data_IF_732150836994
#
_entry.id   IF_732150836994
#
_cell.length_a   1.000
_cell.length_b   1.000
_cell.length_c   1.000
_cell.angle_alpha   90.00
_cell.angle_beta   90.00
_cell.angle_gamma   90.00
#
_symmetry.space_group_name_H-M   'P 1'
#
loop_
_entity.id
_entity.type
_entity.pdbx_description
1 polymer ?
#
# COMPACT_ATOMS: atom_id res chain seq x y z
N UNK A 1 31.54 43.33 50.25
CA UNK A 1 30.54 42.27 50.18
C UNK A 1 30.36 42.31 48.48
N UNK A 2 30.31 40.75 47.96
CA UNK A 2 30.17 40.62 46.71
C UNK A 2 28.83 40.20 46.19
N UNK A 3 28.15 40.78 45.47
CA UNK A 3 26.64 40.93 45.25
C UNK A 3 26.84 39.80 43.57
N UNK A 4 26.35 38.81 43.66
CA UNK A 4 26.27 38.02 42.76
C UNK A 4 24.99 38.26 41.64
N UNK A 5 25.23 38.59 40.41
CA UNK A 5 24.30 39.11 39.51
C UNK A 5 23.45 37.91 39.51
N UNK A 6 22.28 37.28 39.48
CA UNK A 6 21.46 36.18 38.17
C UNK A 6 21.67 36.47 37.12
N UNK A 7 22.14 35.42 36.64
CA UNK A 7 22.01 35.74 35.02
C UNK A 7 20.66 35.24 34.25
N UNK A 8 19.52 36.37 33.97
CA UNK A 8 18.72 36.08 33.63
C UNK A 8 18.55 35.85 32.18
N UNK A 9 18.19 34.20 31.43
CA UNK A 9 18.71 34.61 30.35
C UNK A 9 17.08 35.16 29.45
N UNK A 10 17.19 35.84 28.18
CA UNK A 10 16.21 36.92 27.85
C UNK A 10 15.58 35.47 26.93
N UNK A 11 14.09 35.18 27.74
CA UNK A 11 13.21 34.18 27.02
C UNK A 11 12.44 35.16 26.02
N UNK A 12 13.10 35.11 24.79
CA UNK A 12 12.08 35.55 23.57
C UNK A 12 10.67 35.41 23.62
N UNK A 13 9.84 35.80 24.36
CA UNK A 13 8.43 35.23 24.25
C UNK A 13 8.12 34.86 22.07
N UNK A 14 8.46 35.70 21.77
CA UNK A 14 7.80 35.56 20.25
C UNK A 14 8.55 34.30 19.24
N UNK A 15 9.64 34.48 19.69
CA UNK A 15 10.38 33.14 19.18
C UNK A 15 9.70 31.69 19.20
N UNK A 16 9.49 31.95 21.12
CA UNK A 16 8.95 30.41 21.56
C UNK A 16 7.42 30.18 21.17
N UNK A 17 6.83 31.52 20.41
CA UNK A 17 5.74 31.10 19.97
C UNK A 17 5.85 30.36 18.68
N UNK A 18 6.29 30.66 17.97
CA UNK A 18 6.95 30.55 16.44
C UNK A 18 7.38 28.95 16.75
N UNK A 19 8.13 28.95 17.67
CA UNK A 19 8.39 26.87 17.83
C UNK A 19 7.65 26.15 18.08
N UNK A 20 6.38 26.48 19.02
CA UNK A 20 5.40 26.21 19.42
C UNK A 20 4.05 25.96 18.15
N UNK A 21 4.14 26.96 17.24
CA UNK A 21 3.00 26.77 16.20
C UNK A 21 3.67 26.29 14.94
N UNK A 22 4.38 25.87 14.68
CA UNK A 22 5.44 25.06 13.71
C UNK A 22 5.29 23.71 14.47
N UNK A 23 5.08 23.42 15.48
CA UNK A 23 5.58 21.69 16.22
C UNK A 23 3.71 21.31 16.21
N UNK A 24 2.88 22.68 16.13
CA UNK A 24 1.28 22.22 16.16
C UNK A 24 0.92 21.80 14.63
N UNK A 25 1.55 22.96 13.65
CA UNK A 25 1.59 21.97 12.34
C UNK A 25 2.10 21.02 11.52
N UNK A 26 3.50 20.54 12.32
CA UNK A 26 3.67 18.78 11.98
C UNK A 26 3.04 17.84 12.56
N UNK A 27 2.12 18.22 13.97
CA UNK A 27 1.21 17.25 14.96
C UNK A 27 -0.34 16.95 14.02
N UNK A 28 -0.45 18.32 13.27
CA UNK A 28 -1.63 18.27 12.56
C UNK A 28 -1.67 17.81 11.30
N UNK A 29 -0.39 17.22 10.31
CA UNK A 29 0.10 16.31 9.04
C UNK A 29 0.25 15.00 9.95
N UNK A 30 0.35 14.78 11.10
CA UNK A 30 0.47 13.32 11.44
C UNK A 30 -1.15 12.53 11.46
N UNK A 31 -1.80 13.65 12.18
CA UNK A 31 -3.46 12.70 12.15
C UNK A 31 -4.32 13.08 10.30
N UNK A 32 -3.30 12.69 9.35
CA UNK A 32 -4.39 12.37 8.04
C UNK A 32 -4.86 10.59 8.42
N UNK A 33 -5.87 9.74 8.21
CA UNK A 33 -5.97 8.82 8.56
C UNK A 33 -5.47 8.27 7.21
N UNK A 34 -4.56 7.11 7.44
CA UNK A 34 -3.47 6.41 6.27
C UNK A 34 -4.04 5.97 6.26
N UNK A 35 -4.56 5.20 5.24
CA UNK A 35 -4.61 3.00 5.01
C UNK A 35 -3.39 2.67 4.55
N UNK A 36 -2.73 1.89 5.12
CA UNK A 36 -1.58 0.92 4.50
C UNK A 36 -1.79 -0.07 4.36
N UNK A 37 -1.44 -0.65 2.86
CA UNK A 37 -1.50 -2.04 2.91
C UNK A 37 -0.40 -2.79 3.61
N UNK A 38 -1.22 -3.74 4.35
CA UNK A 38 -0.52 -4.88 5.32
C UNK A 38 0.97 -5.14 5.01
N UNK A 39 2.14 -5.65 5.27
CA UNK A 39 3.21 -6.21 4.86
C UNK A 39 2.87 -7.36 4.64
N UNK A 40 2.28 -8.49 5.53
CA UNK A 40 1.28 -9.91 5.43
C UNK A 40 1.04 -9.63 3.92
N UNK A 41 -0.12 -8.70 3.24
CA UNK A 41 -0.80 -8.75 2.46
C UNK A 41 0.21 -8.66 1.12
N UNK A 42 1.27 -8.05 1.39
CA UNK A 42 2.56 -7.33 0.30
C UNK A 42 3.26 -8.84 -0.36
N UNK A 43 3.14 -9.37 0.90
CA UNK A 43 4.39 -10.85 0.55
C UNK A 43 3.25 -11.99 0.11
N UNK A 44 2.07 -11.75 0.20
CA UNK A 44 1.20 -12.62 -0.41
C UNK A 44 0.51 -12.53 -1.64
N UNK A 45 1.00 -11.26 -2.05
CA UNK A 45 0.57 -10.80 -3.46
C UNK A 45 2.00 -10.65 -4.30
N UNK A 46 3.36 -10.67 -3.85
CA UNK A 46 4.41 -10.83 -4.37
C UNK A 46 4.90 -12.49 -5.60
N UNK A 47 4.61 -12.18 -6.27
CA UNK A 47 4.68 -12.84 -7.51
C UNK A 47 4.87 -14.71 -7.56
N UNK A 48 4.02 -15.00 -7.06
CA UNK A 48 4.29 -16.44 -6.58
C UNK A 48 4.77 -17.17 -7.98
N UNK A 49 5.35 -18.40 -8.21
CA UNK A 49 5.74 -19.47 -8.88
C UNK A 49 4.67 -19.69 -10.24
N UNK A 50 3.46 -20.14 -9.89
CA UNK A 50 2.49 -19.32 -10.40
C UNK A 50 2.60 -18.84 -11.93
N UNK A 51 3.59 -17.68 -11.92
CA UNK A 51 3.18 -16.70 -13.48
C UNK A 51 4.14 -17.59 -14.38
N UNK A 52 4.60 -18.85 -14.06
CA UNK A 52 5.85 -19.29 -14.89
C UNK A 52 4.32 -20.30 -15.57
N UNK A 53 3.61 -21.12 -15.08
CA UNK A 53 2.84 -21.60 -15.15
C UNK A 53 1.93 -21.30 -15.96
N UNK A 54 1.03 -19.91 -15.64
CA UNK A 54 0.33 -18.84 -16.20
C UNK A 54 1.10 -18.86 -17.76
N UNK A 55 1.97 -18.17 -17.44
CA UNK A 55 2.25 -17.84 -18.70
C UNK A 55 2.32 -18.97 -20.06
N UNK A 56 3.23 -20.54 -19.45
CA UNK A 56 2.79 -21.27 -20.55
C UNK A 56 1.45 -21.51 -20.85
N UNK A 57 0.58 -21.79 -20.06
CA UNK A 57 -0.82 -22.23 -20.25
C UNK A 57 -0.90 -21.02 -20.95
N UNK A 58 -1.09 -19.50 -21.28
CA UNK A 58 -1.58 -18.32 -22.05
C UNK A 58 -0.83 -18.73 -23.75
N UNK A 59 0.30 -19.18 -23.59
CA UNK A 59 0.83 -19.05 -24.78
C UNK A 59 -0.01 -20.60 -25.82
N UNK A 60 -0.13 -21.88 -25.14
CA UNK A 60 -0.95 -22.98 -25.81
C UNK A 60 -2.36 -22.30 -25.96
N UNK A 61 -2.98 -21.63 -25.15
CA UNK A 61 -4.49 -20.70 -25.50
C UNK A 61 -3.88 -20.46 -26.79
N UNK A 62 -3.45 -19.61 -26.40
CA UNK A 62 -2.96 -18.38 -28.30
C UNK A 62 -2.89 -19.05 -29.03
N UNK A 63 -1.84 -20.35 -29.15
CA UNK A 63 -1.61 -20.45 -30.35
C UNK A 63 -3.29 -22.03 -30.85
N UNK A 64 -3.97 -22.52 -29.74
CA UNK A 64 -4.99 -22.77 -30.08
C UNK A 64 -6.24 -21.98 -30.71
N UNK A 65 -5.91 -20.88 -30.34
CA UNK A 65 -7.12 -19.78 -31.21
C UNK A 65 -6.55 -19.72 -32.17
N UNK A 66 -5.58 -19.08 -32.67
CA UNK A 66 -4.84 -19.02 -33.91
C UNK A 66 -4.72 -20.29 -35.00
N UNK A 67 -4.82 -21.52 -34.47
CA UNK A 67 -5.21 -22.32 -35.18
C UNK A 67 -6.31 -22.83 -35.64
N UNK A 68 -7.35 -21.96 -34.93
CA UNK A 68 -8.90 -22.09 -34.85
C UNK A 68 -9.85 -23.32 -34.21
N UNK A 69 -8.76 -23.85 -33.58
CA UNK A 69 -9.03 -25.75 -32.56
C UNK A 69 -9.68 -25.14 -31.20
N UNK A 70 -9.66 -23.83 -30.43
CA UNK A 70 -10.14 -23.44 -29.76
C UNK A 70 -11.60 -23.84 -29.43
N UNK A 71 -12.25 -24.44 -28.55
CA UNK A 71 -13.48 -24.64 -28.22
C UNK A 71 -13.93 -24.42 -26.87
N UNK A 72 -14.80 -23.72 -26.99
CA UNK A 72 -15.49 -23.62 -25.61
C UNK A 72 -16.73 -24.38 -25.08
N UNK A 73 -15.82 -24.96 -23.94
CA UNK A 73 -16.92 -25.77 -23.16
C UNK A 73 -17.53 -25.21 -22.13
N UNK A 74 -19.20 -25.24 -22.86
CA UNK A 74 -19.94 -24.46 -21.90
C UNK A 74 -20.27 -25.12 -20.77
N UNK A 75 -20.19 -26.12 -20.24
CA UNK A 75 -20.85 -27.01 -19.15
C UNK A 75 -19.17 -26.58 -17.67
N UNK A 76 -18.11 -26.60 -18.73
CA UNK A 76 -16.95 -26.29 -18.04
C UNK A 76 -16.56 -24.46 -17.21
N UNK A 77 -17.37 -23.94 -18.56
CA UNK A 77 -17.82 -22.84 -17.96
C UNK A 77 -18.50 -21.86 -16.97
N UNK A 78 -19.77 -22.83 -16.84
CA UNK A 78 -20.67 -22.70 -16.19
C UNK A 78 -20.52 -22.74 -14.74
N UNK A 79 -19.82 -24.21 -14.69
CA UNK A 79 -19.15 -24.39 -13.32
C UNK A 79 -18.15 -23.70 -12.73
N UNK A 80 -17.12 -23.12 -14.04
CA UNK A 80 -16.31 -22.46 -13.57
C UNK A 80 -16.60 -21.19 -12.73
N UNK A 81 -17.71 -20.65 -13.24
CA UNK A 81 -18.34 -19.35 -13.00
C UNK A 81 -19.07 -19.43 -11.95
N UNK A 82 -19.82 -20.24 -11.35
CA UNK A 82 -20.25 -20.96 -10.77
C UNK A 82 -19.83 -21.01 -9.46
N UNK A 83 -18.88 -21.94 -9.17
CA UNK A 83 -17.40 -21.60 -8.29
C UNK A 83 -17.07 -20.46 -7.80
N UNK A 84 -16.73 -19.70 -8.84
CA UNK A 84 -15.99 -18.27 -8.68
C UNK A 84 -16.67 -17.23 -7.49
N UNK A 85 -17.94 -17.08 -8.34
CA UNK A 85 -18.95 -16.58 -7.66
C UNK A 85 -19.91 -16.89 -6.41
N UNK A 86 -20.29 -18.60 -6.05
CA UNK A 86 -20.67 -19.14 -4.87
C UNK A 86 -20.20 -19.35 -3.82
N UNK A 87 -18.90 -18.58 -3.75
CA UNK A 87 -17.53 -18.66 -2.51
C UNK A 87 -18.77 -18.47 -1.43
#
# INVERSE_FOLDING_TARGET
>A
MKINKFNIPPVNPYRANQVKADQAKEKATAKMDKIEISSKAKQLSETTPFEAKRNERVQQLKAQIESGEYKVEPEKLASDLIKHFQK
#
